data_IF_350477192832
#
_entry.id   IF_350477192832
#
_cell.length_a   1.000
_cell.length_b   1.000
_cell.length_c   1.000
_cell.angle_alpha   90.00
_cell.angle_beta   90.00
_cell.angle_gamma   90.00
#
_symmetry.space_group_name_H-M   'P 1'
#
loop_
_entity.id
_entity.type
_entity.pdbx_description
1 polymer ?
#
# COMPACT_ATOMS: atom_id res chain seq x y z
N UNK A 1 15.53 -37.34 21.53
CA UNK A 1 15.43 -37.28 23.33
C UNK A 1 14.44 -36.72 23.92
N UNK A 2 14.45 -37.77 25.35
CA UNK A 2 13.78 -38.23 25.97
C UNK A 2 13.45 -37.37 27.00
N UNK A 3 11.86 -36.89 27.69
CA UNK A 3 12.15 -36.17 28.47
C UNK A 3 12.81 -36.05 29.58
N UNK A 4 13.38 -37.18 30.18
CA UNK A 4 14.77 -36.94 31.22
C UNK A 4 15.69 -36.30 30.59
N UNK A 5 16.71 -36.16 29.09
CA UNK A 5 17.25 -35.72 28.61
C UNK A 5 16.80 -34.08 28.34
N UNK A 6 15.87 -33.96 28.22
CA UNK A 6 15.41 -32.37 27.89
C UNK A 6 15.08 -31.62 29.54
N UNK A 7 14.60 -32.49 30.87
CA UNK A 7 14.79 -31.83 31.53
C UNK A 7 16.27 -31.65 32.38
N UNK A 8 17.10 -32.32 32.26
CA UNK A 8 18.58 -32.34 32.52
C UNK A 8 19.40 -31.19 31.22
N UNK A 9 18.76 -31.15 30.46
CA UNK A 9 19.35 -29.91 29.27
C UNK A 9 18.61 -28.58 29.57
N UNK A 10 16.99 -28.64 29.99
CA UNK A 10 16.77 -27.23 30.60
C UNK A 10 17.68 -26.89 31.86
N UNK A 11 17.88 -27.75 32.81
CA UNK A 11 18.60 -27.18 33.89
C UNK A 11 19.84 -27.08 33.90
N UNK A 12 20.77 -27.65 33.14
CA UNK A 12 21.91 -27.02 33.00
C UNK A 12 22.50 -25.95 32.18
N UNK A 13 21.39 -25.73 30.90
CA UNK A 13 21.84 -24.36 30.32
C UNK A 13 22.01 -23.45 30.53
N UNK A 14 21.54 -22.90 31.51
CA UNK A 14 21.77 -21.75 32.36
C UNK A 14 23.07 -21.65 33.29
N UNK A 15 23.78 -22.33 33.32
CA UNK A 15 25.27 -22.76 33.74
C UNK A 15 26.24 -22.97 32.64
N UNK A 16 25.79 -23.30 31.94
CA UNK A 16 27.18 -23.17 30.86
C UNK A 16 27.35 -22.07 30.21
N UNK A 17 28.83 -21.76 29.80
CA UNK A 17 29.76 -22.96 30.23
C UNK A 17 30.01 -23.36 31.44
N UNK A 18 29.95 -24.51 31.52
CA UNK A 18 30.16 -25.18 33.00
C UNK A 18 31.03 -26.67 32.91
N UNK A 19 31.60 -26.79 33.97
CA UNK A 19 32.86 -27.91 33.97
C UNK A 19 32.09 -28.89 34.31
N UNK A 20 32.62 -30.88 34.23
CA UNK A 20 31.55 -31.68 34.61
C UNK A 20 31.56 -31.51 36.14
N UNK A 21 32.16 -31.11 37.04
CA UNK A 21 32.93 -30.79 38.27
C UNK A 21 31.38 -29.98 38.83
N UNK A 22 31.21 -28.54 37.88
CA UNK A 22 30.64 -27.79 38.52
C UNK A 22 28.91 -28.61 38.44
N UNK A 23 28.37 -29.11 37.34
CA UNK A 23 27.35 -30.14 36.70
C UNK A 23 27.25 -30.97 37.72
N UNK A 24 28.01 -31.81 37.93
CA UNK A 24 27.84 -32.54 38.92
C UNK A 24 27.47 -32.06 40.56
N UNK A 25 27.93 -30.91 40.94
CA UNK A 25 27.62 -30.77 42.19
C UNK A 25 25.94 -29.94 42.13
N UNK A 26 25.85 -29.71 40.93
CA UNK A 26 23.98 -28.91 40.96
C UNK A 26 23.02 -29.97 40.93
N UNK A 27 23.47 -30.94 40.50
CA UNK A 27 22.50 -32.35 40.83
C UNK A 27 23.00 -33.32 41.78
N UNK A 28 23.28 -33.05 43.14
CA UNK A 28 23.46 -33.87 43.84
C UNK A 28 24.32 -35.16 43.76
N UNK A 29 25.54 -35.11 42.75
CA UNK A 29 25.82 -36.65 42.54
C UNK A 29 25.18 -37.37 41.81
N UNK A 30 24.00 -36.92 40.83
CA UNK A 30 23.09 -37.74 40.33
C UNK A 30 23.93 -38.69 39.06
N UNK A 31 23.51 -40.19 39.42
CA UNK A 31 24.57 -41.17 38.75
C UNK A 31 24.30 -40.79 37.36
N UNK A 32 23.26 -40.65 36.96
CA UNK A 32 22.70 -40.46 35.60
C UNK A 32 22.82 -39.50 34.73
N UNK A 33 23.73 -38.41 35.56
CA UNK A 33 23.91 -37.27 34.31
C UNK A 33 25.02 -37.69 33.96
N UNK A 34 26.10 -38.16 34.06
CA UNK A 34 27.14 -38.15 33.34
C UNK A 34 26.50 -38.92 32.25
N UNK A 35 25.94 -40.21 31.81
CA UNK A 35 25.47 -40.40 30.73
C UNK A 35 24.61 -40.17 30.18
N UNK A 36 24.00 -38.70 30.56
CA UNK A 36 22.76 -37.76 29.62
C UNK A 36 23.81 -36.81 28.97
N UNK A 37 24.84 -36.53 29.56
CA UNK A 37 25.49 -35.60 29.31
C UNK A 37 26.73 -36.05 28.11
N UNK A 38 26.89 -37.27 28.13
CA UNK A 38 27.80 -37.95 26.95
C UNK A 38 26.34 -38.25 25.89
N UNK A 39 25.30 -38.52 26.07
CA UNK A 39 23.95 -38.50 24.83
C UNK A 39 23.89 -37.02 24.26
N UNK A 40 23.92 -36.18 24.83
CA UNK A 40 23.80 -34.65 24.67
C UNK A 40 24.90 -34.17 23.78
N UNK A 41 26.41 -34.38 23.82
CA UNK A 41 27.08 -34.60 23.65
C UNK A 41 27.69 -34.93 22.48
N UNK A 42 27.33 -36.47 22.47
CA UNK A 42 27.17 -37.22 21.13
C UNK A 42 26.11 -36.92 19.62
N UNK A 43 25.08 -36.16 20.48
CA UNK A 43 23.70 -35.47 19.70
C UNK A 43 24.36 -33.76 18.98
N UNK A 44 25.46 -33.83 19.31
CA UNK A 44 26.33 -32.54 18.68
C UNK A 44 24.87 -31.49 19.59
N UNK A 45 24.57 -31.00 20.69
CA UNK A 45 24.15 -30.84 21.55
C UNK A 45 24.80 -29.58 22.34
N UNK A 46 25.53 -30.43 23.41
CA UNK A 46 26.23 -29.84 23.71
C UNK A 46 27.74 -30.01 23.50
N UNK A 47 28.88 -28.68 23.29
CA UNK A 47 30.05 -29.55 22.77
C UNK A 47 31.23 -29.32 24.38
N UNK A 48 32.23 -30.70 24.34
CA UNK A 48 32.86 -30.60 25.34
C UNK A 48 34.56 -29.53 24.66
N UNK A 49 35.00 -29.07 25.24
CA UNK A 49 36.00 -28.35 24.72
C UNK A 49 37.36 -28.73 26.04
N UNK A 50 38.39 -29.29 26.05
CA UNK A 50 38.83 -29.43 27.39
C UNK A 50 37.64 -30.27 28.79
N UNK A 51 37.39 -29.52 29.41
CA UNK A 51 37.08 -30.13 30.33
C UNK A 51 35.80 -28.92 31.20
N UNK A 52 35.47 -28.43 29.91
CA UNK A 52 34.04 -27.51 30.23
C UNK A 52 33.43 -27.65 29.36
N UNK A 53 31.59 -27.91 28.96
CA UNK A 53 30.75 -27.88 28.85
C UNK A 53 30.33 -26.68 28.13
N UNK A 54 29.53 -26.51 27.13
CA UNK A 54 29.10 -25.17 26.54
C UNK A 54 27.82 -26.16 25.60
N UNK A 55 27.18 -25.41 25.06
CA UNK A 55 26.47 -25.27 23.79
C UNK A 55 27.24 -25.20 22.07
N UNK A 56 26.84 -25.62 21.26
CA UNK A 56 27.50 -25.74 20.12
C UNK A 56 26.93 -23.76 19.59
N UNK A 57 25.88 -23.63 20.01
CA UNK A 57 25.15 -22.64 19.33
C UNK A 57 24.28 -21.86 20.32
N UNK A 58 24.53 -20.32 20.14
CA UNK A 58 24.40 -19.18 21.02
C UNK A 58 22.73 -19.32 21.34
N UNK A 59 22.38 -19.36 20.01
CA UNK A 59 21.01 -19.28 19.64
C UNK A 59 19.73 -20.09 20.49
N UNK A 60 20.83 -21.37 19.90
CA UNK A 60 19.79 -22.40 21.10
C UNK A 60 20.07 -22.18 22.65
N UNK A 61 20.93 -21.73 23.27
CA UNK A 61 21.09 -21.90 24.20
C UNK A 61 20.04 -20.76 25.19
N UNK A 62 20.04 -19.51 24.33
CA UNK A 62 19.44 -18.50 24.26
C UNK A 62 17.59 -19.05 24.12
N UNK A 63 17.36 -20.37 23.13
CA UNK A 63 16.32 -21.00 23.38
C UNK A 63 15.30 -21.40 24.25
N UNK A 64 16.79 -22.02 24.82
CA UNK A 64 16.42 -23.05 26.07
C UNK A 64 16.80 -22.05 27.79
N UNK A 65 17.18 -20.82 27.61
CA UNK A 65 16.50 -20.35 28.53
C UNK A 65 15.32 -19.73 28.95
N UNK A 66 14.81 -19.46 27.25
CA UNK A 66 13.76 -17.86 27.83
C UNK A 66 12.43 -18.53 26.94
N UNK A 67 12.85 -20.10 26.72
CA UNK A 67 11.59 -20.90 26.05
C UNK A 67 10.98 -20.39 24.63
N UNK A 68 11.76 -19.38 24.52
CA UNK A 68 10.64 -18.25 22.86
C UNK A 68 12.19 -18.97 21.69
N UNK A 69 11.59 -19.49 20.73
CA UNK A 69 12.47 -19.43 19.56
C UNK A 69 13.05 -17.79 19.45
N UNK A 70 14.08 -18.09 18.53
CA UNK A 70 14.87 -16.55 18.42
C UNK A 70 14.18 -15.94 16.95
N UNK A 71 13.71 -15.20 17.89
CA UNK A 71 12.61 -14.23 16.46
C UNK A 71 14.00 -13.82 15.22
N UNK A 72 13.87 -14.71 14.30
CA UNK A 72 14.76 -13.81 13.10
C UNK A 72 13.97 -13.76 12.18
N UNK A 73 13.85 -12.50 12.42
CA UNK A 73 13.50 -11.68 10.88
C UNK A 73 14.42 -10.81 10.39
N UNK A 74 13.45 -11.20 8.61
CA UNK A 74 14.78 -10.95 7.95
C UNK A 74 14.97 -9.50 7.32
N UNK A 75 16.50 -8.72 7.74
CA UNK A 75 16.43 -7.72 7.10
C UNK A 75 16.73 -6.77 5.36
N UNK A 76 15.81 -6.26 5.08
CA UNK A 76 15.61 -6.31 3.50
C UNK A 76 15.22 -4.80 2.95
N UNK A 77 15.73 -3.92 1.72
CA UNK A 77 15.78 -3.26 0.98
C UNK A 77 14.24 -3.24 -0.03
N UNK A 78 13.23 -2.70 0.18
CA UNK A 78 12.35 -2.75 -1.13
C UNK A 78 13.02 -1.99 -2.49
N UNK A 79 12.97 -2.94 -3.59
CA UNK A 79 13.30 -2.84 -4.60
C UNK A 79 12.91 -1.41 -5.49
N UNK A 80 11.43 -1.60 -5.47
CA UNK A 80 10.56 -0.92 -6.20
C UNK A 80 9.09 -0.17 -5.29
N UNK A 81 8.96 1.03 -5.64
CA UNK A 81 7.49 1.48 -5.01
C UNK A 81 6.46 0.42 -4.73
N UNK A 82 5.61 0.89 -3.30
CA UNK A 82 4.31 -0.05 -3.30
C UNK A 82 3.78 -0.13 -4.62
N UNK A 83 3.21 1.06 -5.26
CA UNK A 83 2.09 1.00 -6.02
C UNK A 83 2.72 -0.01 -7.50
N UNK A 84 3.74 0.17 -7.78
CA UNK A 84 4.46 -1.23 -8.67
C UNK A 84 4.30 -1.91 -8.89
N UNK A 85 4.52 -2.86 -7.62
CA UNK A 85 4.83 -4.05 -6.61
C UNK A 85 3.27 -4.46 -6.81
N UNK A 86 2.02 -3.68 -6.52
CA UNK A 86 0.79 -4.08 -5.97
C UNK A 86 0.35 -3.71 -7.25
N UNK A 87 0.63 -3.23 -8.14
CA UNK A 87 -0.43 -3.05 -9.11
C UNK A 87 -0.05 -4.28 -10.17
N UNK A 88 0.84 -5.00 -10.28
CA UNK A 88 1.22 -5.85 -10.94
C UNK A 88 0.88 -7.12 -10.57
N UNK A 89 0.95 -7.33 -9.01
CA UNK A 89 0.16 -8.34 -7.97
C UNK A 89 -1.26 -8.35 -8.60
N UNK A 90 -1.87 -7.14 -8.34
CA UNK A 90 -3.61 -7.20 -8.60
C UNK A 90 -3.86 -7.94 -10.34
N UNK A 91 -3.17 -7.54 -11.34
CA UNK A 91 -2.81 -7.83 -12.75
C UNK A 91 -2.88 -8.96 -12.82
N UNK A 92 -1.64 -9.57 -12.28
CA UNK A 92 -2.07 -11.09 -12.31
C UNK A 92 -2.74 -11.66 -11.72
N UNK A 93 -3.36 -11.39 -10.84
CA UNK A 93 -4.96 -12.17 -9.95
C UNK A 93 -5.53 -11.95 -11.45
N UNK A 94 -6.01 -10.94 -11.70
CA UNK A 94 -7.07 -10.28 -13.01
C UNK A 94 -6.70 -11.04 -14.14
N UNK A 95 -5.22 -11.30 -14.35
CA UNK A 95 -4.99 -11.82 -15.61
C UNK A 95 -5.50 -13.62 -16.20
N UNK A 96 -5.01 -14.19 -15.14
CA UNK A 96 -5.25 -15.94 -14.26
C UNK A 96 -6.76 -16.24 -13.77
N UNK A 97 -7.36 -14.70 -13.47
CA UNK A 97 -9.07 -15.01 -13.03
C UNK A 97 -8.81 -15.97 -11.67
N UNK A 98 -7.71 -15.86 -11.03
CA UNK A 98 -7.42 -16.43 -9.57
C UNK A 98 -8.60 -16.24 -9.00
N UNK A 99 -9.55 -17.84 -8.76
CA UNK A 99 -10.26 -17.75 -7.46
C UNK A 99 -9.82 -18.31 -6.28
N UNK A 100 -10.13 -19.17 -5.97
CA UNK A 100 -9.46 -20.13 -4.66
C UNK A 100 -8.30 -21.04 -4.45
N UNK A 101 -7.81 -21.05 -5.79
CA UNK A 101 -6.91 -22.24 -6.00
C UNK A 101 -5.76 -21.08 -5.98
N UNK A 102 -4.30 -21.97 -5.75
CA UNK A 102 -3.21 -21.67 -6.02
C UNK A 102 -3.05 -21.29 -7.58
N UNK A 103 -2.24 -20.38 -7.22
CA UNK A 103 -1.64 -20.10 -9.00
C UNK A 103 0.14 -19.90 -9.17
N UNK A 104 -0.17 -20.85 -10.26
CA UNK A 104 1.78 -21.08 -10.44
C UNK A 104 2.16 -20.64 -11.68
N UNK A 105 3.08 -20.61 -11.87
CA UNK A 105 3.51 -19.30 -12.54
C UNK A 105 5.51 -19.95 -12.77
N UNK A 106 5.43 -19.84 -14.76
CA UNK A 106 6.94 -19.75 -14.88
C UNK A 106 7.46 -18.11 -14.59
N UNK A 107 8.82 -18.68 -14.57
CA UNK A 107 9.41 -17.07 -15.17
C UNK A 107 9.49 -16.53 -16.32
N UNK A 108 8.51 -17.26 -17.22
CA UNK A 108 8.55 -16.38 -18.26
C UNK A 108 7.10 -15.53 -18.35
N UNK A 109 6.10 -16.12 -17.87
CA UNK A 109 4.99 -15.70 -17.70
C UNK A 109 4.68 -14.23 -17.29
N UNK A 110 5.70 -14.19 -15.90
CA UNK A 110 5.69 -13.41 -14.79
C UNK A 110 6.37 -11.70 -16.28
N UNK A 111 7.51 -12.67 -17.25
CA UNK A 111 8.24 -11.56 -17.65
C UNK A 111 7.30 -11.09 -18.64
N UNK A 112 6.72 -11.75 -19.23
CA UNK A 112 5.64 -11.38 -20.67
C UNK A 112 4.88 -10.42 -19.90
N UNK A 113 4.06 -11.06 -19.08
CA UNK A 113 3.00 -10.22 -18.68
C UNK A 113 3.39 -8.64 -18.30
N UNK A 114 4.61 -8.69 -17.36
CA UNK A 114 5.04 -7.53 -16.98
C UNK A 114 5.50 -6.56 -17.80
N UNK A 115 6.32 -6.78 -19.33
CA UNK A 115 6.57 -6.32 -20.38
C UNK A 115 5.57 -5.94 -21.34
N UNK A 116 4.62 -6.92 -21.50
CA UNK A 116 3.28 -6.38 -21.60
C UNK A 116 2.39 -5.07 -21.28
N UNK A 117 2.61 -5.11 -19.97
CA UNK A 117 1.93 -3.83 -18.95
C UNK A 117 3.08 -2.80 -19.31
N UNK A 118 4.24 -2.80 -19.31
CA UNK A 118 5.09 -1.99 -19.53
C UNK A 118 6.38 -2.08 -20.61
N UNK A 119 6.22 -1.66 -21.67
CA UNK A 119 6.80 -1.72 -22.71
C UNK A 119 8.32 -1.37 -22.49
N UNK A 120 8.39 -0.60 -22.06
CA UNK A 120 9.46 -0.04 -21.62
C UNK A 120 10.51 -0.33 -20.32
N UNK A 121 10.08 -1.77 -20.13
CA UNK A 121 10.43 -1.75 -18.80
C UNK A 121 11.99 -2.81 -19.46
N UNK A 122 12.35 -3.70 -18.36
CA UNK A 122 13.47 -4.64 -19.13
C UNK A 122 13.78 -5.57 -17.60
N UNK A 123 14.46 -6.47 -17.98
CA UNK A 123 14.50 -7.54 -16.81
C UNK A 123 14.93 -7.40 -15.39
N UNK A 124 15.82 -6.09 -15.74
CA UNK A 124 16.13 -5.96 -13.98
C UNK A 124 15.10 -5.81 -12.99
N UNK A 125 13.99 -4.58 -13.75
CA UNK A 125 12.87 -4.71 -13.28
C UNK A 125 12.37 -5.60 -12.91
N UNK A 126 11.68 -6.57 -13.74
CA UNK A 126 11.48 -7.96 -13.76
C UNK A 126 11.87 -8.66 -12.21
N UNK A 127 12.85 -8.73 -12.22
CA UNK A 127 13.95 -9.07 -11.12
C UNK A 127 13.24 -8.49 -9.57
N UNK A 128 13.68 -7.21 -9.76
CA UNK A 128 12.96 -6.62 -8.86
C UNK A 128 11.47 -6.38 -7.85
N UNK A 129 10.71 -6.73 -8.79
CA UNK A 129 9.35 -6.71 -8.93
C UNK A 129 9.47 -8.60 -8.08
N UNK A 130 10.00 -9.36 -8.63
CA UNK A 130 9.59 -10.86 -8.11
C UNK A 130 10.48 -10.89 -6.67
N UNK A 131 11.61 -10.40 -6.48
CA UNK A 131 12.44 -9.62 -5.38
C UNK A 131 11.36 -9.25 -4.42
N UNK A 132 10.61 -7.83 -4.56
CA UNK A 132 9.75 -7.44 -3.65
C UNK A 132 8.48 -8.42 -3.12
N UNK A 133 8.14 -9.01 -4.23
CA UNK A 133 7.39 -9.74 -4.30
C UNK A 133 7.29 -11.00 -3.46
N UNK A 134 8.10 -11.59 -3.38
CA UNK A 134 8.46 -12.65 -2.14
C UNK A 134 8.99 -12.00 -1.14
N UNK A 135 9.68 -11.00 -1.25
CA UNK A 135 9.67 -10.24 0.75
C UNK A 135 8.91 -9.83 1.72
N UNK A 136 7.78 -9.66 1.03
CA UNK A 136 5.83 -9.47 1.39
C UNK A 136 5.35 -10.62 1.12
N UNK A 137 5.95 -11.34 1.20
CA UNK A 137 4.71 -12.83 0.85
C UNK A 137 4.05 -13.12 0.00
N UNK A 138 3.66 -11.73 -1.07
CA UNK A 138 2.86 -12.28 -2.16
C UNK A 138 3.12 -13.87 -3.33
N UNK A 139 4.55 -13.80 -3.28
CA UNK A 139 5.08 -14.92 -4.15
C UNK A 139 5.89 -15.94 -3.02
N UNK A 140 6.14 -16.89 -3.70
CA UNK A 140 6.92 -17.75 -3.10
C UNK A 140 7.70 -18.60 -4.53
N UNK A 141 9.13 -19.25 -3.92
CA UNK A 141 9.48 -20.17 -5.28
C UNK A 141 9.73 -21.38 -4.63
N UNK A 142 8.89 -22.28 -5.50
CA UNK A 142 9.09 -23.80 -5.56
C UNK A 142 9.49 -24.77 -6.62
N UNK A 143 10.88 -25.13 -6.49
CA UNK A 143 11.53 -25.14 -7.74
C UNK A 143 11.85 -24.31 -8.87
N UNK A 144 11.40 -24.63 -10.41
CA UNK A 144 11.45 -23.64 -10.83
C UNK A 144 10.26 -22.48 -10.67
N UNK A 145 9.24 -22.99 -10.02
CA UNK A 145 7.74 -22.19 -10.50
C UNK A 145 7.54 -21.02 -9.81
N UNK A 146 7.40 -20.19 -9.78
CA UNK A 146 6.82 -18.74 -8.87
C UNK A 146 5.19 -19.25 -8.51
N UNK A 147 4.70 -19.49 -7.62
CA UNK A 147 3.26 -19.51 -6.36
C UNK A 147 3.18 -18.47 -5.43
N UNK A 148 1.62 -18.13 -5.91
CA UNK A 148 0.57 -17.53 -4.96
C UNK A 148 -0.03 -18.59 -4.35
N UNK A 149 -0.31 -18.83 -2.89
CA UNK A 149 -0.64 -19.68 -2.36
C UNK A 149 -2.24 -19.49 -2.23
N UNK A 150 -3.20 -20.55 -2.22
CA UNK A 150 -4.64 -19.99 -1.90
C UNK A 150 -5.36 -19.39 -0.73
N UNK A 151 -3.96 -18.89 0.30
CA UNK A 151 -3.88 -18.10 1.44
C UNK A 151 -4.17 -16.63 1.00
N UNK A 152 -2.88 -16.30 0.14
CA UNK A 152 -2.77 -14.79 -0.44
C UNK A 152 -4.02 -14.24 -1.53
N UNK A 153 -4.38 -15.85 -1.94
CA UNK A 153 -5.46 -15.30 -2.89
C UNK A 153 -6.68 -14.94 -2.61
N UNK A 154 -7.22 -15.67 -1.17
CA UNK A 154 -8.40 -15.30 -0.34
C UNK A 154 -8.10 -14.35 0.49
N UNK A 155 -7.28 -13.90 0.89
CA UNK A 155 -6.55 -12.47 1.76
C UNK A 155 -6.72 -11.32 0.66
N UNK A 156 -6.83 -11.47 -0.75
CA UNK A 156 -6.98 -10.49 -2.02
C UNK A 156 -8.43 -10.71 -1.99
N UNK A 157 -9.16 -11.61 -2.27
CA UNK A 157 -10.77 -11.55 -1.84
C UNK A 157 -11.54 -11.07 -1.18
N UNK A 158 -10.91 -11.13 0.26
CA UNK A 158 -11.64 -10.38 1.11
C UNK A 158 -11.25 -9.29 1.17
N UNK A 159 -10.65 -8.30 0.49
CA UNK A 159 -10.04 -7.40 0.91
C UNK A 159 -9.27 -6.73 1.98
N UNK A 160 -8.46 -8.14 2.65
CA UNK A 160 -7.60 -7.78 3.82
C UNK A 160 -6.18 -8.04 3.44
N UNK A 161 -5.57 -7.47 1.98
CA UNK A 161 -4.28 -7.48 1.60
C UNK A 161 -3.80 -6.44 2.38
N UNK A 162 -4.18 -5.12 2.64
CA UNK A 162 -3.89 -4.39 2.92
C UNK A 162 -2.92 -4.59 4.29
N UNK A 163 -3.96 -5.16 5.38
CA UNK A 163 -3.20 -5.26 6.25
C UNK A 163 -2.32 -6.66 6.50
N UNK A 164 -2.47 -7.60 5.72
CA UNK A 164 -1.57 -8.70 5.25
C UNK A 164 -0.09 -7.68 4.75
N UNK A 165 -0.26 -7.38 4.23
CA UNK A 165 0.94 -6.59 3.87
C UNK A 165 1.36 -6.05 4.78
N UNK A 166 0.94 -4.90 5.40
CA UNK A 166 1.42 -4.28 6.83
C UNK A 166 2.01 -4.96 8.06
N UNK A 167 1.27 -6.58 8.04
CA UNK A 167 1.94 -7.24 8.74
C UNK A 167 3.71 -7.77 8.15
N UNK A 168 3.40 -7.96 7.12
CA UNK A 168 4.82 -8.58 6.44
C UNK A 168 5.57 -7.25 6.62
N UNK A 169 5.49 -5.90 6.26
CA UNK A 169 6.67 -4.92 6.61
C UNK A 169 6.80 -4.84 8.18
N UNK A 170 5.95 -4.89 8.88
CA UNK A 170 6.48 -5.09 10.33
C UNK A 170 7.09 -6.04 10.53
N UNK A 171 7.46 -7.27 10.16
CA UNK A 171 8.17 -8.38 10.42
C UNK A 171 9.61 -7.99 9.97
N UNK A 172 9.46 -7.31 9.06
CA UNK A 172 10.77 -6.41 8.47
C UNK A 172 11.74 -5.85 9.50
N UNK A 173 13.21 -6.98 10.03
CA UNK A 173 13.90 -6.17 10.95
C UNK A 173 14.65 -5.01 10.84
N UNK A 174 14.24 -4.37 9.89
CA UNK A 174 15.00 -2.88 9.69
C UNK A 174 13.75 -2.01 10.08
N UNK A 175 12.39 -2.64 9.20
CA UNK A 175 10.99 -1.71 9.82
C UNK A 175 10.77 -1.95 11.56
N UNK A 176 11.05 -2.98 12.27
CA UNK A 176 11.08 -3.14 13.44
C UNK A 176 11.76 -2.19 14.66
N UNK A 177 13.03 -2.79 13.98
CA UNK A 177 14.45 -1.48 15.15
C UNK A 177 14.28 -0.33 14.64
N UNK A 178 13.56 0.60 13.60
CA UNK A 178 13.08 1.80 13.18
C UNK A 178 11.75 2.00 13.96
N UNK A 179 11.00 1.11 14.65
CA UNK A 179 9.58 1.40 15.06
C UNK A 179 10.11 0.81 16.81
N UNK A 180 11.48 0.41 17.15
CA UNK A 180 11.74 0.15 18.37
C UNK A 180 12.78 1.21 18.58
N UNK A 181 13.57 1.79 18.18
CA UNK A 181 14.38 2.71 17.95
C UNK A 181 13.50 3.72 19.15
N UNK A 182 14.41 4.27 20.39
CA UNK A 182 13.26 4.82 21.35
C UNK A 182 12.97 6.52 20.93
N UNK A 183 13.36 7.15 19.76
CA UNK A 183 12.68 7.84 18.44
C UNK A 183 10.77 7.92 18.62
N UNK A 184 10.52 6.58 17.90
CA UNK A 184 8.74 6.65 17.81
C UNK A 184 8.58 5.88 19.47
N UNK A 185 9.06 5.38 19.88
CA UNK A 185 8.66 5.34 21.52
C UNK A 185 8.42 6.35 22.33
N UNK A 186 9.03 7.30 22.12
CA UNK A 186 9.39 8.38 23.09
C UNK A 186 8.60 9.57 22.29
N UNK A 187 8.03 9.40 21.48
CA UNK A 187 7.48 10.61 20.55
C UNK A 187 8.22 11.26 20.03
N UNK A 188 9.19 11.10 19.65
CA UNK A 188 10.33 11.62 18.76
C UNK A 188 9.98 11.80 17.20
N UNK A 189 9.89 12.51 17.00
CA UNK A 189 9.96 12.81 14.70
C UNK A 189 11.37 12.23 14.38
N UNK A 190 11.08 11.94 13.11
CA UNK A 190 11.83 11.28 12.57
C UNK A 190 12.16 11.45 11.17
N UNK A 191 13.29 12.48 10.36
CA UNK A 191 12.98 13.18 9.19
C UNK A 191 13.97 11.94 7.84
N UNK A 192 13.49 13.10 6.45
CA UNK A 192 13.43 11.74 5.97
C UNK A 192 15.13 12.11 5.12
N UNK A 193 15.71 12.39 5.95
CA UNK A 193 17.52 12.63 5.81
C UNK A 193 17.79 11.46 7.30
N UNK A 194 17.14 11.27 8.39
CA UNK A 194 17.44 10.04 9.49
C UNK A 194 17.42 8.65 8.71
N UNK A 195 16.05 8.61 7.76
CA UNK A 195 15.75 7.68 7.02
C UNK A 195 16.74 6.98 6.16
N UNK A 196 17.29 7.74 5.57
CA UNK A 196 19.01 7.67 4.79
C UNK A 196 19.62 7.18 5.40
N UNK A 197 20.57 8.09 6.35
CA UNK A 197 21.16 7.77 7.82
C UNK A 197 21.32 6.31 8.00
N UNK A 198 19.77 6.24 8.98
CA UNK A 198 19.66 4.74 9.91
C UNK A 198 19.76 3.96 8.44
N UNK A 199 18.93 3.78 6.73
CA UNK A 199 19.44 2.79 6.76
C UNK A 199 20.92 2.71 6.12
N UNK A 200 21.69 3.49 5.80
CA UNK A 200 23.18 3.30 5.48
C UNK A 200 23.70 3.03 6.64
N UNK A 201 23.27 3.28 8.74
CA UNK A 201 24.05 2.79 9.19
C UNK A 201 23.80 1.08 9.80
N UNK A 202 22.76 1.15 9.07
CA UNK A 202 21.96 -0.58 9.08
C UNK A 202 22.65 -1.65 8.28
N UNK A 203 23.00 -1.10 7.25
CA UNK A 203 23.50 -2.04 6.14
C UNK A 203 24.79 -1.96 5.80
N UNK A 204 25.59 -1.71 7.10
CA UNK A 204 26.88 -1.16 6.95
C UNK A 204 27.89 -2.06 6.28
N UNK A 205 26.95 -3.44 6.09
CA UNK A 205 28.41 -4.44 4.93
C UNK A 205 27.69 -4.25 3.42
N UNK A 206 26.76 -3.14 3.09
CA UNK A 206 26.48 -2.91 1.46
C UNK A 206 27.37 -1.69 1.39
N UNK A 207 28.22 -1.23 0.76
CA UNK A 207 28.54 -0.55 -0.55
C UNK A 207 27.83 0.19 -1.23
N UNK A 208 27.54 1.45 -1.10
CA UNK A 208 26.49 2.18 -1.71
C UNK A 208 26.75 3.79 -1.68
N UNK A 209 26.41 4.09 -3.05
CA UNK A 209 27.12 6.04 -3.07
C UNK A 209 25.46 6.61 -2.44
N UNK A 210 25.69 7.77 -2.01
CA UNK A 210 24.89 8.29 -1.38
C UNK A 210 23.37 8.73 -1.53
N UNK A 211 23.40 8.74 -3.35
CA UNK A 211 22.01 8.49 -4.11
C UNK A 211 21.30 7.69 -3.96
N UNK A 212 21.76 6.50 -3.48
CA UNK A 212 21.43 4.98 -3.80
C UNK A 212 20.58 4.78 -2.33
N UNK A 213 21.45 4.99 -0.95
CA UNK A 213 20.68 5.56 0.41
C UNK A 213 19.09 6.16 0.47
N UNK A 214 19.55 7.60 -0.44
CA UNK A 214 18.47 8.08 -0.33
C UNK A 214 16.91 7.40 -1.52
N UNK A 215 17.74 7.07 -2.47
CA UNK A 215 16.21 6.32 -3.05
C UNK A 215 15.78 4.98 -2.46
N UNK A 216 16.82 3.69 -1.86
CA UNK A 216 16.28 3.27 -0.26
C UNK A 216 15.00 3.91 0.29
N UNK A 217 15.85 5.15 1.04
CA UNK A 217 14.85 5.70 1.80
C UNK A 217 13.58 6.21 1.27
N UNK A 218 13.71 6.99 -0.03
CA UNK A 218 12.41 7.32 -0.65
C UNK A 218 11.52 6.04 -0.90
N UNK A 219 11.95 4.74 -1.30
CA UNK A 219 11.14 3.42 -1.18
C UNK A 219 10.46 3.04 -0.30
N UNK A 220 11.17 2.56 1.09
CA UNK A 220 10.74 2.32 2.34
C UNK A 220 9.94 3.58 2.62
N UNK A 221 9.74 5.08 2.83
CA UNK A 221 9.22 5.78 3.16
C UNK A 221 7.78 5.38 2.66
N UNK A 222 7.61 5.53 1.25
CA UNK A 222 6.67 5.06 0.53
C UNK A 222 5.53 3.80 1.22
N UNK A 223 6.19 2.94 1.45
CA UNK A 223 6.21 1.30 2.07
C UNK A 223 5.40 1.70 3.11
N UNK A 224 6.17 2.87 4.09
CA UNK A 224 5.29 3.13 5.49
C UNK A 224 4.59 3.71 5.60
N UNK A 225 4.52 4.47 4.53
CA UNK A 225 3.51 5.45 4.76
C UNK A 225 2.08 4.89 3.82
N UNK A 226 2.25 4.82 2.92
CA UNK A 226 0.57 4.23 2.06
C UNK A 226 0.61 2.62 3.03
N UNK A 227 0.85 2.44 3.71
CA UNK A 227 0.44 0.81 4.89
C UNK A 227 0.08 1.63 5.81
N UNK A 228 -0.14 3.19 6.33
CA UNK A 228 0.12 3.32 7.95
C UNK A 228 0.80 2.63 8.60
N UNK A 229 1.88 2.37 8.46
CA UNK A 229 3.23 2.15 9.50
C UNK A 229 3.15 3.61 10.22
N UNK A 230 3.79 4.39 8.91
CA UNK A 230 4.20 5.95 9.78
C UNK A 230 3.56 6.69 9.17
N UNK A 231 2.93 8.16 9.42
CA UNK A 231 2.79 9.12 8.85
C UNK A 231 3.65 10.20 8.86
N UNK A 232 3.33 11.08 7.63
CA UNK A 232 4.34 12.55 7.71
C UNK A 232 3.60 13.75 7.76
N UNK A 233 4.28 14.41 8.97
CA UNK A 233 2.99 15.88 9.21
C UNK A 233 3.51 16.45 8.30
N UNK A 234 2.83 16.96 7.63
CA UNK A 234 2.82 18.27 6.52
C UNK A 234 3.36 19.35 6.73
N UNK A 235 3.38 19.39 8.05
CA UNK A 235 3.78 21.07 8.95
C UNK A 235 5.62 21.25 9.20
N UNK A 236 5.71 19.81 9.78
CA UNK A 236 6.83 19.74 9.94
C UNK A 236 8.16 18.88 9.33
N UNK A 237 7.26 17.75 8.43
CA UNK A 237 8.17 17.13 7.67
C UNK A 237 8.40 15.64 7.93
N UNK A 238 7.73 15.95 9.54
CA UNK A 238 8.81 14.24 9.88
C UNK A 238 7.65 13.57 9.94
N UNK A 239 7.93 11.93 10.42
CA UNK A 239 7.46 10.90 10.59
C UNK A 239 6.57 10.52 11.71
N UNK A 240 5.28 10.32 12.26
CA UNK A 240 4.91 10.14 13.67
C UNK A 240 4.14 8.94 13.75
N UNK A 241 3.57 8.26 14.66
CA UNK A 241 2.56 7.28 14.42
C UNK A 241 0.93 7.86 14.00
N UNK A 242 0.55 6.74 13.19
CA UNK A 242 -0.89 7.31 12.53
C UNK A 242 -1.65 6.94 13.81
N UNK A 243 -1.84 6.41 15.09
CA UNK A 243 -2.52 6.47 16.50
C UNK A 243 -2.68 7.62 17.01
N UNK A 244 -1.41 8.85 16.52
CA UNK A 244 -1.48 9.66 17.35
C UNK A 244 -2.63 10.96 16.64
N UNK A 245 -2.90 10.41 15.02
CA UNK A 245 -4.32 11.54 14.06
C UNK A 245 -5.36 10.52 14.06
N UNK A 246 -5.07 9.04 13.62
CA UNK A 246 -6.37 8.87 13.41
C UNK A 246 -7.00 7.75 13.82
N UNK A 247 -8.07 7.05 14.15
CA UNK A 247 -8.56 5.88 14.34
C UNK A 247 -8.37 4.98 13.84
N UNK A 248 -8.47 4.01 14.79
CA UNK A 248 -7.94 2.14 14.47
C UNK A 248 -8.81 2.04 13.25
N UNK A 249 -10.48 2.70 12.97
CA UNK A 249 -11.55 2.21 12.23
C UNK A 249 -10.66 3.22 10.98
N UNK A 250 -10.36 4.33 10.54
CA UNK A 250 -9.84 5.09 9.75
C UNK A 250 -8.67 4.08 9.44
N UNK A 251 -7.70 3.66 10.09
CA UNK A 251 -6.67 2.86 9.65
C UNK A 251 -7.15 1.77 8.76
N UNK A 252 -7.99 0.90 9.53
CA UNK A 252 -8.58 -0.36 9.21
C UNK A 252 -8.96 -0.47 7.36
N UNK A 253 -10.19 1.34 7.27
CA UNK A 253 -10.94 1.28 6.26
C UNK A 253 -9.67 2.16 5.14
N UNK A 254 -8.41 2.31 5.72
CA UNK A 254 -7.37 3.25 4.78
C UNK A 254 -6.76 1.85 4.26
N UNK A 255 -6.14 0.92 4.91
CA UNK A 255 -5.85 -0.89 4.73
C UNK A 255 -7.00 -1.64 3.59
N UNK A 256 -8.12 -1.45 4.08
CA UNK A 256 -9.05 -2.23 3.22
C UNK A 256 -9.08 -1.57 1.55
N UNK A 257 -8.91 -0.15 1.41
CA UNK A 257 -8.92 0.50 0.17
C UNK A 257 -7.48 0.77 -0.72
N UNK A 258 -6.70 0.19 0.04
CA UNK A 258 -5.53 -0.36 -0.45
C UNK A 258 -4.98 -0.56 -2.09
N UNK A 259 -6.17 -1.30 -2.62
CA UNK A 259 -5.98 -2.12 -4.06
C UNK A 259 -6.73 -0.60 -4.63
N UNK A 260 -7.82 -0.12 -4.16
CA UNK A 260 -8.55 0.83 -5.18
C UNK A 260 -7.27 2.07 -4.96
N UNK A 261 -6.78 2.04 -4.32
CA UNK A 261 -5.76 3.51 -3.83
C UNK A 261 -4.52 3.39 -5.42
N UNK A 262 -4.47 1.68 -5.53
CA UNK A 262 -2.89 1.57 -6.35
C UNK A 262 -3.49 1.13 -8.02
N UNK A 263 -4.42 0.65 -8.04
CA UNK A 263 -4.94 -0.09 -9.25
C UNK A 263 -5.76 1.65 -10.29
N UNK A 264 -5.93 2.63 -9.27
CA UNK A 264 -7.23 4.02 -9.98
C UNK A 264 -5.89 4.62 -11.08
N UNK A 265 -4.81 4.09 -11.44
CA UNK A 265 -4.28 4.71 -12.66
C UNK A 265 -4.21 3.89 -13.96
N UNK A 266 -4.06 2.92 -14.15
CA UNK A 266 -4.28 1.63 -15.28
C UNK A 266 -5.43 1.73 -15.84
N UNK A 267 -7.09 1.62 -15.00
CA UNK A 267 -8.04 0.99 -15.46
C UNK A 267 -8.92 1.83 -16.07
N UNK A 268 -8.94 3.53 -15.92
CA UNK A 268 -9.55 4.51 -16.28
C UNK A 268 -10.74 4.36 -17.66
N UNK A 269 -10.88 3.15 -18.00
CA UNK A 269 -11.47 3.00 -19.28
C UNK A 269 -12.68 2.02 -19.11
N UNK A 270 -12.57 1.22 -17.90
CA UNK A 270 -14.13 0.55 -17.70
C UNK A 270 -14.57 1.43 -16.52
N UNK A 271 -14.06 1.44 -15.31
CA UNK A 271 -15.37 2.44 -14.03
C UNK A 271 -14.86 4.29 -14.51
N UNK A 272 -15.74 4.48 -15.55
CA UNK A 272 -15.95 6.06 -15.43
C UNK A 272 -15.35 6.55 -14.22
N UNK A 273 -14.41 6.72 -14.27
CA UNK A 273 -14.17 8.12 -13.36
C UNK A 273 -15.67 9.05 -13.18
N UNK A 274 -16.41 9.37 -12.20
CA UNK A 274 -17.31 10.10 -11.83
C UNK A 274 -16.75 11.36 -12.06
N UNK A 275 -17.84 11.53 -13.30
CA UNK A 275 -17.49 12.65 -13.90
C UNK A 275 -18.00 13.93 -13.21
N UNK A 276 -17.21 14.98 -12.39
CA UNK A 276 -17.94 16.37 -12.27
C UNK A 276 -17.21 17.75 -12.39
N UNK A 277 -17.78 18.67 -12.94
CA UNK A 277 -17.87 19.91 -13.49
C UNK A 277 -16.74 20.31 -12.73
N UNK A 278 -16.22 21.23 -14.20
CA UNK A 278 -15.08 22.11 -13.68
C UNK A 278 -15.37 23.46 -13.00
N UNK A 279 -16.39 23.79 -14.34
CA UNK A 279 -16.61 25.69 -14.48
C UNK A 279 -18.38 25.13 -14.03
N UNK A 280 -18.61 26.53 -14.14
CA UNK A 280 -20.23 26.80 -14.30
C UNK A 280 -21.10 26.22 -15.87
N UNK A 281 -22.23 26.12 -15.53
CA UNK A 281 -22.60 25.83 -16.86
C UNK A 281 -22.66 26.48 -18.01
N UNK A 282 -22.84 27.86 -17.62
CA UNK A 282 -22.54 29.52 -18.69
C UNK A 282 -21.48 29.49 -19.12
N UNK A 283 -20.29 29.04 -19.08
CA UNK A 283 -19.14 29.18 -19.93
C UNK A 283 -18.95 27.18 -20.58
N UNK A 284 -19.95 26.67 -20.65
CA UNK A 284 -20.35 25.37 -21.20
C UNK A 284 -21.33 25.65 -22.64
N UNK A 285 -22.53 26.27 -21.93
CA UNK A 285 -23.14 27.21 -23.52
C UNK A 285 -22.33 28.40 -24.16
N UNK A 286 -21.34 29.03 -23.62
CA UNK A 286 -20.56 30.22 -24.11
C UNK A 286 -19.58 29.28 -25.00
N UNK A 287 -18.71 27.97 -24.46
CA UNK A 287 -17.77 27.41 -24.98
C UNK A 287 -18.41 26.73 -26.12
N UNK A 288 -19.96 26.09 -25.91
CA UNK A 288 -20.67 25.92 -27.21
C UNK A 288 -21.39 26.32 -28.22
N UNK A 289 -21.56 27.71 -28.06
CA UNK A 289 -21.86 28.74 -29.29
C UNK A 289 -20.46 28.96 -30.22
N UNK A 290 -19.28 29.23 -29.23
CA UNK A 290 -18.41 29.30 -30.21
C UNK A 290 -17.86 28.20 -31.03
N UNK A 291 -17.69 27.04 -30.45
CA UNK A 291 -17.26 25.78 -31.29
C UNK A 291 -18.54 25.37 -32.49
N UNK A 292 -19.92 25.83 -32.12
CA UNK A 292 -21.27 25.78 -33.36
C UNK A 292 -20.58 26.84 -34.20
N UNK A 293 -20.32 28.08 -33.99
CA UNK A 293 -20.15 28.88 -35.38
C UNK A 293 -18.84 28.82 -36.18
N UNK A 294 -17.89 27.91 -35.53
CA UNK A 294 -16.25 27.53 -36.07
C UNK A 294 -15.33 28.74 -35.65
N UNK A 295 -15.75 29.49 -34.20
CA UNK A 295 -14.70 30.75 -33.53
C UNK A 295 -14.13 29.58 -33.41
N UNK A 296 -12.83 30.72 -33.31
CA UNK A 296 -11.49 30.66 -32.17
C UNK A 296 -11.74 30.67 -30.96
N UNK A 297 -11.49 29.79 -30.21
CA UNK A 297 -11.29 29.81 -28.73
C UNK A 297 -10.39 30.86 -28.76
N UNK A 298 -10.54 32.17 -27.92
CA UNK A 298 -9.55 33.65 -26.92
C UNK A 298 -8.60 33.11 -26.66
N UNK A 299 -7.75 33.31 -26.49
CA UNK A 299 -5.78 33.56 -25.50
C UNK A 299 -6.32 34.47 -24.38
N UNK A 300 -7.33 34.93 -23.69
CA UNK A 300 -6.76 35.51 -22.71
C UNK A 300 -7.17 34.74 -20.80
N UNK A 301 -6.95 35.34 -20.20
CA UNK A 301 -7.73 34.84 -18.79
C UNK A 301 -9.04 34.50 -18.80
N UNK A 302 -10.12 34.99 -19.36
CA UNK A 302 -11.13 34.60 -19.86
C UNK A 302 -10.96 32.73 -20.21
N UNK A 303 -10.18 32.44 -21.05
CA UNK A 303 -9.95 31.45 -21.58
C UNK A 303 -9.75 29.91 -20.77
N UNK A 304 -9.00 30.27 -19.83
CA UNK A 304 -8.94 29.59 -18.48
C UNK A 304 -10.11 28.89 -18.28
N UNK A 305 -11.20 29.24 -17.68
CA UNK A 305 -12.87 28.93 -17.72
C UNK A 305 -13.29 28.13 -19.58
N UNK A 306 -12.23 28.81 -20.48
CA UNK A 306 -13.44 28.02 -21.58
C UNK A 306 -12.61 26.59 -21.95
N UNK A 307 -11.22 27.02 -21.54
CA UNK A 307 -10.17 25.31 -21.74
C UNK A 307 -10.67 24.52 -20.42
N UNK A 308 -11.31 25.06 -19.62
CA UNK A 308 -12.02 24.05 -18.12
C UNK A 308 -13.25 23.58 -19.02
N UNK A 309 -14.00 24.78 -19.52
CA UNK A 309 -15.13 24.21 -20.64
C UNK A 309 -14.64 23.08 -21.24
N UNK A 310 -13.93 23.41 -22.21
CA UNK A 310 -13.53 22.13 -23.43
C UNK A 310 -13.26 20.95 -22.51
N UNK A 311 -12.62 20.92 -21.67
CA UNK A 311 -12.15 20.03 -20.82
C UNK A 311 -13.13 18.84 -20.20
N UNK A 312 -13.99 19.77 -19.87
CA UNK A 312 -15.47 19.28 -19.06
C UNK A 312 -16.09 18.43 -20.64
N UNK A 313 -16.82 19.17 -21.29
CA UNK A 313 -17.40 18.42 -22.68
C UNK A 313 -16.33 17.07 -22.97
N UNK A 314 -14.81 17.45 -23.26
CA UNK A 314 -14.05 16.11 -23.55
C UNK A 314 -14.20 14.84 -22.25
N UNK A 315 -14.38 15.05 -21.26
CA UNK A 315 -14.72 14.36 -19.73
C UNK A 315 -15.84 13.41 -20.38
N UNK A 316 -17.04 14.48 -21.05
CA UNK A 316 -18.03 13.66 -21.12
C UNK A 316 -18.20 13.15 -22.52
N UNK A 317 -17.27 13.16 -23.64
CA UNK A 317 -17.31 12.37 -24.81
C UNK A 317 -17.97 13.48 -25.95
N UNK A 318 -18.39 14.51 -25.49
CA UNK A 318 -19.09 15.91 -26.19
C UNK A 318 -18.54 16.70 -27.19
N UNK A 319 -16.55 16.69 -27.01
CA UNK A 319 -16.10 17.60 -27.71
C UNK A 319 -14.95 16.18 -27.52
N UNK A 320 -14.24 15.92 -28.72
CA UNK A 320 -13.24 15.16 -29.43
C UNK A 320 -12.12 16.35 -28.99
N UNK A 321 -10.76 15.91 -28.32
CA UNK A 321 -9.74 16.67 -27.96
C UNK A 321 -8.81 16.59 -29.43
N UNK A 322 -8.71 15.92 -29.98
CA UNK A 322 -7.73 15.49 -31.37
C UNK A 322 -8.58 16.14 -32.41
N UNK A 323 -9.24 15.92 -33.19
CA UNK A 323 -10.46 16.40 -34.09
C UNK A 323 -10.98 17.54 -33.79
N UNK A 324 -11.31 18.38 -32.61
CA UNK A 324 -12.59 19.77 -32.13
C UNK A 324 -13.44 19.03 -32.97
N UNK A 325 -13.93 17.54 -33.40
CA UNK A 325 -15.38 17.76 -33.67
C UNK A 325 -16.34 16.92 -32.59
N UNK A 326 -17.58 17.99 -32.53
CA UNK A 326 -18.81 18.37 -31.70
C UNK A 326 -19.63 16.90 -31.79
N UNK A 327 -20.06 16.04 -30.79
CA UNK A 327 -21.23 15.07 -30.79
C UNK A 327 -22.18 15.88 -30.12
N UNK A 328 -22.72 17.13 -30.93
CA UNK A 328 -24.00 18.00 -30.64
C UNK A 328 -23.91 18.73 -31.70
N UNK A 329 -25.28 18.97 -32.14
CA UNK A 329 -25.48 19.95 -33.40
C UNK A 329 -26.32 21.30 -32.99
N UNK A 330 -26.20 21.40 -31.51
CA UNK A 330 -27.43 22.54 -31.17
C UNK A 330 -26.95 22.63 -29.63
N UNK A 331 -27.38 23.75 -29.51
CA UNK A 331 -27.24 24.23 -27.21
C UNK A 331 -28.37 23.08 -27.24
N UNK A 332 -29.82 22.84 -27.51
CA UNK A 332 -30.78 21.88 -27.21
C UNK A 332 -30.39 20.94 -27.17
N UNK A 333 -29.74 20.09 -28.08
CA UNK A 333 -28.98 18.41 -28.13
C UNK A 333 -28.09 18.91 -27.68
N UNK A 334 -26.73 19.47 -27.03
CA UNK A 334 -25.98 19.58 -26.09
C UNK A 334 -26.72 19.86 -24.20
N UNK A 335 -27.54 20.06 -23.87
CA UNK A 335 -28.03 20.44 -22.96
C UNK A 335 -28.60 18.88 -22.22
N UNK A 336 -29.56 18.17 -23.46
CA UNK A 336 -30.27 16.86 -23.32
C UNK A 336 -29.17 15.86 -23.45
N UNK A 337 -28.38 16.08 -24.03
CA UNK A 337 -27.01 15.04 -23.45
C UNK A 337 -26.36 14.79 -22.57
N UNK A 338 -25.93 15.57 -21.93
CA UNK A 338 -25.68 15.98 -20.62
C UNK A 338 -26.05 15.79 -19.39
N UNK A 339 -27.64 16.27 -19.49
CA UNK A 339 -28.47 15.82 -18.57
C UNK A 339 -29.13 14.35 -18.13
N UNK A 340 -29.25 13.35 -19.40
CA UNK A 340 -29.30 12.19 -19.45
C UNK A 340 -28.39 11.92 -19.01
N UNK A 341 -26.82 11.95 -18.88
CA UNK A 341 -25.47 11.58 -17.98
C UNK A 341 -25.87 11.86 -16.82
N UNK A 342 -26.24 13.38 -16.46
CA UNK A 342 -26.37 13.48 -15.00
C UNK A 342 -27.28 12.82 -14.17
N UNK A 343 -28.79 12.91 -14.69
CA UNK A 343 -29.67 12.15 -14.05
C UNK A 343 -29.89 10.55 -13.54
N UNK A 344 -28.71 9.78 -14.14
CA UNK A 344 -28.41 8.44 -14.00
C UNK A 344 -27.57 8.37 -12.14
N UNK A 345 -27.62 7.24 -11.62
CA UNK A 345 -26.35 6.53 -10.79
C UNK A 345 -25.02 6.69 -11.31
N UNK A 346 -23.85 7.79 -10.52
CA UNK A 346 -24.29 8.19 -9.00
C UNK A 346 -24.94 9.22 -8.56
N UNK A 347 -25.12 10.12 -9.57
CA UNK A 347 -25.77 11.54 -9.60
C UNK A 347 -27.06 11.91 -9.07
N UNK A 348 -27.79 10.62 -9.31
CA UNK A 348 -29.28 10.87 -9.13
C UNK A 348 -29.31 11.09 -7.13
N UNK A 349 -28.01 10.52 -6.56
CA UNK A 349 -27.83 10.57 -5.23
C UNK A 349 -28.07 12.39 -4.56
N UNK A 350 -27.04 12.49 -5.43
CA UNK A 350 -26.79 14.42 -5.27
C UNK A 350 -27.81 15.08 -5.50
N UNK A 351 -29.13 14.80 -6.41
CA UNK A 351 -29.82 15.90 -6.37
C UNK A 351 -30.66 15.13 -5.79
N UNK A 352 -31.73 13.78 -5.43
CA UNK A 352 -31.92 13.76 -4.29
C UNK A 352 -31.98 14.59 -2.97
N UNK A 353 -30.85 14.03 -2.34
CA UNK A 353 -30.66 14.92 -1.04
C UNK A 353 -30.34 16.31 -1.55
N UNK A 354 -29.99 17.33 -2.19
CA UNK A 354 -30.10 18.46 -2.56
C UNK A 354 -31.63 19.03 -2.59
N UNK A 355 -32.63 18.17 -3.43
CA UNK A 355 -33.74 18.78 -3.50
C UNK A 355 -34.23 18.63 -1.71
N UNK A 356 -34.29 17.50 -1.01
CA UNK A 356 -34.81 17.35 0.58
C UNK A 356 -33.90 17.94 1.82
N UNK A 357 -33.15 18.73 0.93
CA UNK A 357 -32.44 19.60 1.90
C UNK A 357 -31.88 19.14 2.83
N UNK A 358 -31.07 17.81 2.34
CA UNK A 358 -30.10 17.09 3.42
C UNK A 358 -28.42 17.78 2.89
N UNK A 359 -27.67 16.83 3.30
CA UNK A 359 -26.26 17.36 3.07
C UNK A 359 -25.75 16.75 2.13
N UNK A 360 -25.90 16.94 0.91
CA UNK A 360 -25.44 16.43 -0.54
C UNK A 360 -24.25 16.33 -0.45
N UNK A 361 -22.87 17.00 0.35
CA UNK A 361 -21.77 17.27 0.49
C UNK A 361 -21.16 16.14 1.24
N UNK A 362 -22.23 15.11 2.21
CA UNK A 362 -21.75 14.00 2.30
C UNK A 362 -21.28 13.02 1.16
N UNK A 363 -22.75 12.86 0.20
CA UNK A 363 -22.89 12.14 -0.43
C UNK A 363 -21.53 12.27 -1.90
N UNK A 364 -21.47 13.73 -2.24
CA UNK A 364 -20.58 14.24 -3.24
C UNK A 364 -18.89 13.72 -2.68
N UNK A 365 -18.83 13.65 -1.24
CA UNK A 365 -17.88 13.41 -0.58
C UNK A 365 -17.33 11.69 -0.40
N UNK A 366 -18.28 10.77 -0.45
CA UNK A 366 -18.54 9.41 -0.57
C UNK A 366 -18.27 9.08 -2.40
N UNK A 367 -18.48 9.95 -3.00
CA UNK A 367 -18.51 10.04 -4.50
C UNK A 367 -17.09 9.91 -5.05
N UNK A 368 -16.69 10.89 -4.33
CA UNK A 368 -15.00 11.36 -4.71
C UNK A 368 -13.97 10.49 -3.61
N UNK A 369 -14.66 9.75 -3.41
CA UNK A 369 -13.32 8.87 -2.41
C UNK A 369 -12.57 9.99 -1.87
N UNK A 370 -13.04 10.53 -1.19
CA UNK A 370 -12.04 11.46 -0.04
C UNK A 370 -10.77 11.88 -1.26
N UNK A 371 -10.67 12.03 -2.52
CA UNK A 371 -9.23 12.23 -3.14
C UNK A 371 -9.18 14.10 -3.01
N UNK A 372 -10.27 14.26 -2.04
CA UNK A 372 -10.47 16.32 -2.69
C UNK A 372 -10.24 16.39 -1.31
N UNK A 373 -9.83 18.06 -1.03
CA UNK A 373 -9.99 18.70 0.22
C UNK A 373 -11.51 18.85 0.51
N UNK A 374 -11.95 19.06 1.31
CA UNK A 374 -13.19 20.18 2.15
C UNK A 374 -13.64 20.76 1.16
N UNK A 375 -13.08 21.80 1.10
CA UNK A 375 -12.94 22.93 0.34
C UNK A 375 -12.68 22.75 -1.16
N UNK A 376 -12.21 22.01 -1.51
CA UNK A 376 -12.55 21.89 -3.29
C UNK A 376 -13.97 20.43 -3.21
N UNK A 377 -14.26 19.96 -2.67
CA UNK A 377 -15.33 19.40 -2.28
C UNK A 377 -16.51 20.26 -2.39
N UNK A 378 -16.92 21.30 -1.94
CA UNK A 378 -17.52 22.09 -1.75
C UNK A 378 -17.36 22.98 -3.00
N UNK A 379 -16.53 23.44 -3.02
CA UNK A 379 -16.51 24.07 -4.85
C UNK A 379 -16.90 23.18 -6.01
N UNK A 380 -16.61 21.93 -5.69
CA UNK A 380 -16.90 21.34 -7.06
C UNK A 380 -18.47 21.38 -6.89
N UNK A 381 -19.16 20.45 -5.66
CA UNK A 381 -20.63 20.69 -4.92
C UNK A 381 -21.27 21.76 -5.88
N UNK A 382 -20.75 23.26 -5.25
CA UNK A 382 -21.35 24.34 -6.34
C UNK A 382 -21.75 24.14 -7.40
N UNK A 383 -20.31 23.88 -8.35
CA UNK A 383 -20.68 23.96 -9.81
C UNK A 383 -21.54 22.45 -10.12
N UNK A 384 -21.62 21.62 -9.48
CA UNK A 384 -22.95 20.63 -9.67
C UNK A 384 -24.23 20.70 -10.08
N UNK A 385 -24.56 21.76 -8.83
CA UNK A 385 -26.18 22.23 -8.28
C UNK A 385 -26.11 23.52 -9.73
N UNK A 386 -25.00 24.03 -9.89
CA UNK A 386 -25.20 24.80 -11.17
C UNK A 386 -25.57 24.57 -11.85
N UNK A 387 -25.15 23.56 -12.47
CA UNK A 387 -25.39 22.46 -13.98
C UNK A 387 -26.74 21.81 -13.47
N UNK A 388 -27.14 21.34 -12.40
CA UNK A 388 -28.13 21.08 -12.13
C UNK A 388 -29.59 21.85 -12.34
N UNK A 389 -29.16 23.18 -11.91
CA UNK A 389 -30.14 23.81 -11.62
C UNK A 389 -30.72 24.73 -13.46
N UNK A 390 -29.25 24.64 -14.43
CA UNK A 390 -28.86 25.06 -15.69
C UNK A 390 -29.64 23.99 -16.84
N UNK A 391 -29.79 22.54 -16.39
CA UNK A 391 -30.09 21.53 -17.00
C UNK A 391 -31.83 21.25 -16.50
N UNK A 392 -32.32 21.78 -15.38
CA UNK A 392 -33.81 21.51 -14.83
C UNK A 392 -34.15 19.82 -14.66
N UNK A 393 -32.58 19.71 -13.64
CA UNK A 393 -32.79 18.59 -13.01
C UNK A 393 -33.13 18.58 -11.66
N UNK A 394 -32.50 19.96 -11.16
CA UNK A 394 -33.17 20.25 -10.00
C UNK A 394 -33.87 21.84 -10.06
N UNK A 395 -34.64 22.67 -8.86
CA UNK A 395 -35.26 23.67 -9.40
C UNK A 395 -34.34 24.62 -8.67
N UNK A 396 -34.51 25.62 -9.56
CA UNK A 396 -33.54 27.35 -9.79
C UNK A 396 -34.06 28.03 -7.70
N UNK A 397 -33.31 27.54 -7.02
CA UNK A 397 -33.16 27.92 -5.43
C UNK A 397 -31.62 28.64 -4.97
N UNK A 398 -31.69 28.84 -3.81
CA UNK A 398 -29.99 28.45 -3.52
C UNK A 398 -30.29 27.53 -2.05
N UNK A 399 -29.27 26.53 -2.70
CA UNK A 399 -29.10 25.63 -1.86
C UNK A 399 -27.89 25.55 -1.00
N UNK A 400 -28.37 24.85 0.42
CA UNK A 400 -27.19 24.74 1.38
C UNK A 400 -26.03 24.00 1.34
N UNK A 401 -24.72 24.51 1.11
CA UNK A 401 -23.59 23.15 1.09
C UNK A 401 -23.42 22.67 2.03
N UNK A 402 -23.57 22.38 3.30
CA UNK A 402 -23.55 21.39 4.27
C UNK A 402 -24.11 22.14 5.43
#
# INVERSE_FOLDING_TARGET
MDELEKGYLFRITPKLPATAYELHKEFDEDTSLRNVLDRLTKSRILRLSGNTYDTYNDVFKEYLLDGKLPKVYQAFTYRLYPKEVLNFFYSLIQYHNADDDELRLSNEEIKDLYLKQNPQGNNHTVNHLKYDLKQIGLLKQYGDELVISESVIKIYHSRELGKYVQSKLKNNAIVRELLDLDIVKQKGTFSDSDLSKYLENKLTFREARKGTWKTHARKLKAWLTDFMILIEDKKSKKFILPIDKYSSEEIAEHLANVEEMFTDRKNNTSQREIFVPRVNWEYIEELAEYLLENKQIPQNKEDKKLQQAQNDLTAISLVNSQTNKLNFGSIKELKNKVKGKLEKTPYNQVWQAAVANEKPIKIMRHLLKNKYSDSTVKSRLSVMLNWGQNLEIIPKKRYRHG
#
